data_IF_225790942558
#
_entry.id   IF_225790942558
#
_cell.length_a   1.000
_cell.length_b   1.000
_cell.length_c   1.000
_cell.angle_alpha   90.00
_cell.angle_beta   90.00
_cell.angle_gamma   90.00
#
_symmetry.space_group_name_H-M   'P 1'
#
loop_
_entity.id
_entity.type
_entity.pdbx_description
1 polymer ?
#
# COMPACT_ATOMS: atom_id res chain seq x y z
N UNK A 1 14.35 5.17 20.91
CA UNK A 1 13.02 5.08 22.32
C UNK A 1 12.67 3.94 20.72
N UNK A 2 11.62 3.40 21.11
CA UNK A 2 11.08 2.07 20.31
C UNK A 2 10.32 2.67 19.10
N UNK A 3 9.96 2.57 17.71
CA UNK A 3 9.07 3.05 17.29
C UNK A 3 7.55 2.68 17.07
N UNK A 4 7.99 1.63 17.79
CA UNK A 4 6.56 1.35 17.80
C UNK A 4 5.39 1.69 18.70
N UNK A 5 5.76 2.07 20.17
CA UNK A 5 5.45 3.34 21.10
C UNK A 5 5.50 4.16 20.81
N UNK A 6 6.05 4.72 19.79
CA UNK A 6 6.34 5.93 19.15
C UNK A 6 4.97 6.33 18.14
N UNK A 7 4.61 4.99 17.58
CA UNK A 7 3.85 5.38 16.61
C UNK A 7 2.40 5.31 17.61
N UNK A 8 2.57 4.40 18.34
CA UNK A 8 1.30 4.30 19.27
C UNK A 8 0.74 5.49 19.79
N UNK A 9 1.64 6.42 20.51
CA UNK A 9 1.41 7.45 20.96
C UNK A 9 0.90 8.59 20.30
N UNK A 10 1.60 8.03 18.96
CA UNK A 10 1.14 9.39 17.89
C UNK A 10 -0.73 8.96 17.28
N UNK A 11 -0.66 7.75 17.50
CA UNK A 11 -1.71 7.48 16.92
C UNK A 11 -3.04 7.66 17.86
N UNK A 12 -2.84 7.67 19.46
CA UNK A 12 -3.15 8.36 20.82
C UNK A 12 -4.01 9.69 20.58
N UNK A 13 -2.76 10.58 20.30
CA UNK A 13 -3.03 11.81 20.68
C UNK A 13 -3.69 12.14 18.91
N UNK A 14 -4.29 11.33 17.71
CA UNK A 14 -4.75 11.49 16.66
C UNK A 14 -6.50 11.13 16.97
N UNK A 15 -6.36 10.17 17.50
CA UNK A 15 -7.57 9.83 17.79
C UNK A 15 -8.36 10.13 19.22
N UNK A 16 -7.76 11.28 20.28
CA UNK A 16 -7.64 11.79 21.63
C UNK A 16 -8.18 10.70 22.67
N UNK A 17 -7.76 9.34 22.57
CA UNK A 17 -7.63 8.14 23.20
C UNK A 17 -6.35 7.94 24.06
N UNK A 18 -6.64 6.86 25.32
CA UNK A 18 -5.40 6.42 25.59
C UNK A 18 -4.34 5.78 25.11
N UNK A 19 -3.01 5.24 25.04
CA UNK A 19 -2.24 4.57 24.52
C UNK A 19 -2.59 3.15 24.60
N UNK A 20 -3.27 2.65 25.59
CA UNK A 20 -4.14 1.15 25.65
C UNK A 20 -5.00 0.65 25.05
N UNK A 21 -5.91 1.95 24.30
CA UNK A 21 -6.44 1.94 23.16
C UNK A 21 -6.19 1.49 21.95
N UNK A 22 -4.77 1.48 21.80
CA UNK A 22 -4.23 1.49 20.15
C UNK A 22 -3.14 0.15 20.35
N UNK A 23 -3.02 -0.20 19.27
CA UNK A 23 -2.33 -1.51 18.40
C UNK A 23 -1.45 -0.80 17.63
N UNK A 24 -0.17 -1.21 17.28
CA UNK A 24 0.74 -1.13 16.60
C UNK A 24 0.92 -2.20 16.04
N UNK A 25 1.45 -2.03 14.72
CA UNK A 25 2.19 -3.36 14.38
C UNK A 25 3.98 -2.38 12.80
N UNK A 26 4.80 -3.37 13.06
CA UNK A 26 6.02 -2.88 12.29
C UNK A 26 5.30 -3.34 10.76
N UNK A 27 5.14 -2.51 9.75
CA UNK A 27 5.25 -2.88 8.42
C UNK A 27 6.20 -2.71 7.69
N UNK A 28 7.51 -1.92 8.29
CA UNK A 28 8.57 -1.83 7.35
C UNK A 28 9.65 -2.82 6.53
N UNK A 29 9.08 -4.22 6.86
CA UNK A 29 9.50 -5.19 6.13
C UNK A 29 8.43 -5.27 4.78
N UNK A 30 7.74 -4.39 4.15
CA UNK A 30 7.02 -4.15 2.74
C UNK A 30 7.74 -2.98 2.41
N UNK A 31 8.65 -2.71 3.21
CA UNK A 31 9.31 -1.14 2.17
C UNK A 31 10.43 -1.35 3.13
N UNK A 32 11.00 -2.13 2.01
CA UNK A 32 12.85 -2.44 1.93
C UNK A 32 13.68 -1.30 1.38
N UNK A 33 13.35 -0.25 1.04
CA UNK A 33 14.11 1.17 0.51
C UNK A 33 14.10 2.28 1.84
N UNK A 34 13.01 1.92 3.35
CA UNK A 34 13.07 2.91 4.11
C UNK A 34 13.97 2.27 5.17
N UNK A 35 14.76 2.64 5.18
CA UNK A 35 16.44 2.01 5.65
C UNK A 35 16.54 2.94 6.96
N UNK A 36 16.07 4.06 7.18
CA UNK A 36 16.33 5.01 8.41
C UNK A 36 14.75 5.17 8.93
N UNK A 37 13.86 5.25 8.19
CA UNK A 37 12.61 5.49 8.90
C UNK A 37 11.90 4.31 9.12
N UNK A 38 11.27 3.83 10.12
CA UNK A 38 10.35 2.76 10.89
C UNK A 38 8.96 3.13 10.32
N UNK A 39 8.44 2.02 9.48
CA UNK A 39 6.35 2.52 8.85
C UNK A 39 5.94 1.74 9.93
N UNK A 40 5.22 1.83 10.59
CA UNK A 40 4.14 1.13 11.75
C UNK A 40 2.21 1.29 11.30
N UNK A 41 1.88 0.44 11.14
CA UNK A 41 1.03 0.37 11.02
C UNK A 41 -0.61 0.58 12.78
N UNK A 42 -1.00 1.47 12.87
CA UNK A 42 -1.86 1.67 13.84
C UNK A 42 -2.94 1.65 14.03
N UNK A 43 -3.74 1.00 15.03
CA UNK A 43 -4.97 0.47 14.93
C UNK A 43 -6.02 1.16 15.94
N UNK A 44 -6.89 1.65 16.34
CA UNK A 44 -7.81 2.05 17.52
C UNK A 44 -8.93 0.42 17.80
N UNK A 45 -9.51 0.53 19.10
CA UNK A 45 -10.25 -0.39 19.30
C UNK A 45 -11.55 -0.56 18.39
N UNK A 46 -11.86 0.65 17.62
CA UNK A 46 -12.99 0.67 16.63
C UNK A 46 -12.35 0.40 15.23
N UNK A 47 -11.13 -0.62 15.18
CA UNK A 47 -10.45 -0.93 14.40
C UNK A 47 -10.26 -0.01 13.02
N UNK A 48 -9.98 1.63 13.26
CA UNK A 48 -9.64 2.51 12.27
C UNK A 48 -8.26 2.39 12.39
N UNK A 49 -7.74 1.93 11.11
CA UNK A 49 -6.07 2.42 10.39
C UNK A 49 -5.44 3.51 10.68
N UNK A 50 -4.41 3.65 10.91
CA UNK A 50 -3.31 4.82 10.20
C UNK A 50 -2.26 4.46 10.46
N UNK A 51 -1.20 4.78 9.12
CA UNK A 51 0.26 4.94 8.79
C UNK A 51 0.72 5.67 9.57
N UNK A 52 1.50 5.29 10.14
CA UNK A 52 2.74 6.37 11.12
C UNK A 52 4.31 6.35 10.62
N UNK A 53 4.65 7.16 9.97
CA UNK A 53 5.95 6.94 9.46
C UNK A 53 7.09 7.60 10.71
N UNK A 54 8.01 6.99 11.17
CA UNK A 54 8.75 7.15 12.66
C UNK A 54 9.91 7.34 12.13
N UNK A 55 10.81 8.57 12.24
CA UNK A 55 12.12 8.94 11.69
C UNK A 55 12.29 8.76 12.94
N UNK A 56 14.18 8.89 12.72
CA UNK A 56 15.62 8.31 13.48
C UNK A 56 15.13 8.80 15.05
N UNK A 57 15.16 10.10 14.54
CA UNK A 57 15.41 11.72 15.47
C UNK A 57 14.20 12.55 15.60
N UNK A 58 13.17 12.36 15.16
CA UNK A 58 11.90 13.27 14.57
C UNK A 58 10.50 12.93 15.24
N UNK A 59 9.84 14.08 14.68
CA UNK A 59 8.51 13.68 15.04
C UNK A 59 7.94 12.71 14.14
N UNK A 60 7.14 11.79 14.63
CA UNK A 60 5.94 10.57 14.02
C UNK A 60 5.11 11.13 13.35
N UNK A 61 5.13 10.95 12.15
CA UNK A 61 4.13 11.35 11.28
C UNK A 61 2.80 10.99 11.00
N UNK A 62 1.63 10.93 11.08
CA UNK A 62 0.56 10.11 10.77
C UNK A 62 -0.19 10.49 9.13
N UNK A 63 0.15 9.16 8.70
CA UNK A 63 -0.40 9.33 6.90
C UNK A 63 -1.77 9.23 6.73
N UNK A 64 -2.74 10.28 6.75
CA UNK A 64 -3.87 10.40 6.43
C UNK A 64 -4.01 9.23 5.46
N UNK A 65 -5.54 8.70 5.00
CA UNK A 65 -6.33 8.35 3.91
C UNK A 65 -6.58 9.38 2.49
N UNK A 66 -5.91 10.58 3.09
CA UNK A 66 -5.87 11.89 1.97
C UNK A 66 -5.19 11.98 0.85
N UNK A 67 -4.54 11.04 -0.29
CA UNK A 67 -4.03 10.47 -1.20
C UNK A 67 -2.39 11.81 -1.14
N UNK A 68 -2.10 12.08 0.42
CA UNK A 68 -1.01 12.38 1.00
C UNK A 68 0.31 12.18 0.18
N UNK A 69 0.59 12.14 -1.10
CA UNK A 69 2.01 11.91 -1.56
C UNK A 69 2.55 13.09 -1.17
N UNK A 70 2.27 13.85 -0.67
CA UNK A 70 3.99 14.91 -0.03
C UNK A 70 4.64 13.84 1.58
N UNK A 71 3.76 13.30 1.79
CA UNK A 71 4.24 12.45 2.97
C UNK A 71 5.44 11.49 2.29
N UNK A 72 4.59 10.41 1.55
CA UNK A 72 5.38 9.37 0.76
C UNK A 72 6.73 9.98 -0.15
N UNK A 73 6.72 11.22 -0.71
CA UNK A 73 8.06 11.96 -1.12
C UNK A 73 8.50 12.41 -0.32
N UNK A 74 8.34 12.96 0.91
CA UNK A 74 9.05 13.08 1.66
C UNK A 74 10.37 12.48 2.78
N UNK A 75 9.68 10.85 2.94
CA UNK A 75 10.43 9.87 3.17
C UNK A 75 11.44 9.16 2.22
N UNK A 76 10.82 9.00 0.75
CA UNK A 76 11.74 8.79 -0.44
C UNK A 76 13.18 9.84 -0.42
N UNK A 77 12.72 11.11 -0.38
CA UNK A 77 13.70 11.95 -0.47
C UNK A 77 14.69 11.69 0.91
N UNK A 78 14.42 11.83 1.97
CA UNK A 78 14.71 11.55 3.41
C UNK A 78 16.20 10.30 2.97
N UNK A 79 15.30 8.97 2.60
CA UNK A 79 15.85 7.64 2.06
C UNK A 79 16.84 8.23 1.24
N UNK A 80 17.11 8.93 0.79
CA UNK A 80 17.51 9.28 -0.54
C UNK A 80 17.53 7.92 -1.64
N UNK A 81 16.61 8.05 -1.98
CA UNK A 81 15.69 6.96 -2.91
C UNK A 81 15.41 7.57 -4.47
N UNK A 82 15.74 7.48 -5.49
CA UNK A 82 15.91 7.85 -6.78
C UNK A 82 15.01 7.31 -7.33
N UNK A 83 13.62 8.05 -8.17
CA UNK A 83 12.49 7.10 -9.18
C UNK A 83 12.96 6.67 -10.13
N UNK A 84 12.47 5.71 -11.14
CA UNK A 84 11.82 4.69 -10.14
C UNK A 84 12.96 3.94 -10.31
N UNK A 85 14.70 4.31 -10.08
CA UNK A 85 15.73 3.26 -9.83
C UNK A 85 15.87 2.62 -8.30
N UNK A 86 16.55 1.57 -8.46
CA UNK A 86 16.58 0.95 -7.03
C UNK A 86 15.47 -0.08 -6.78
N UNK A 87 13.67 0.52 -7.33
CA UNK A 87 12.83 0.46 -7.09
C UNK A 87 11.77 -0.64 -7.50
N UNK A 88 11.77 -2.01 -7.28
CA UNK A 88 11.10 -2.80 -8.51
C UNK A 88 9.72 -2.24 -8.83
N UNK A 89 9.07 -2.33 -9.98
CA UNK A 89 7.54 -1.47 -10.06
C UNK A 89 6.84 -2.44 -9.11
N UNK A 90 6.74 -3.39 -8.57
CA UNK A 90 5.98 -4.39 -7.65
C UNK A 90 6.23 -3.11 -6.23
N UNK A 91 7.26 -3.04 -5.75
CA UNK A 91 7.37 -2.72 -4.47
C UNK A 91 6.85 -0.82 -4.52
N UNK A 92 7.25 -0.45 -6.10
CA UNK A 92 6.67 1.14 -5.97
C UNK A 92 5.15 1.08 -6.01
N UNK A 93 4.56 -0.16 -6.87
CA UNK A 93 2.67 -0.32 -6.57
C UNK A 93 2.27 -0.26 -4.93
N UNK A 94 2.85 -1.05 -4.73
CA UNK A 94 2.97 -1.32 -2.65
C UNK A 94 2.72 0.11 -2.12
N UNK A 95 4.17 0.71 -2.24
CA UNK A 95 4.57 1.74 -1.34
C UNK A 95 3.13 3.24 -2.09
N UNK A 96 2.67 2.90 -3.40
CA UNK A 96 2.07 4.09 -3.36
C UNK A 96 0.55 3.93 -3.37
N UNK A 97 0.65 2.69 -3.10
CA UNK A 97 -1.34 1.91 -3.03
C UNK A 97 -0.86 2.29 -1.14
N UNK A 98 -0.16 1.74 -0.56
CA UNK A 98 -0.18 1.89 0.84
C UNK A 98 -0.12 2.95 1.77
N UNK A 99 0.66 4.01 1.05
CA UNK A 99 0.28 5.58 1.74
C UNK A 99 -0.55 5.90 0.96
N UNK A 100 -1.46 6.04 -0.03
CA UNK A 100 -2.51 6.70 -0.38
C UNK A 100 -4.07 5.89 -0.12
N UNK A 101 -3.80 5.00 -0.06
CA UNK A 101 -5.36 3.85 0.58
C UNK A 101 -5.34 3.51 1.78
N UNK A 102 -3.90 3.49 2.53
CA UNK A 102 -3.97 2.54 3.74
C UNK A 102 -3.50 1.16 3.67
N UNK A 103 -3.15 0.49 4.57
CA UNK A 103 -2.74 -0.71 4.55
C UNK A 103 -3.61 -2.03 3.72
N UNK A 104 -3.04 -3.20 3.82
CA UNK A 104 -3.69 -4.40 3.59
C UNK A 104 -4.42 -4.62 2.43
N UNK A 105 -4.01 -5.64 1.58
CA UNK A 105 -5.12 -6.15 0.23
C UNK A 105 -3.55 -6.31 -0.40
N UNK A 106 -3.73 -6.65 -1.89
CA UNK A 106 -2.55 -7.62 -2.86
C UNK A 106 -2.45 -6.74 -4.30
N UNK A 107 -0.98 -6.46 -4.47
CA UNK A 107 -0.61 -5.75 -6.73
C UNK A 107 -1.59 -7.14 -6.42
N UNK A 108 -2.28 -7.06 -7.33
CA UNK A 108 -2.35 -8.11 -8.29
C UNK A 108 -1.64 -8.24 -9.15
N UNK A 109 -0.62 -9.03 -8.51
CA UNK A 109 0.62 -9.73 -10.07
C UNK A 109 0.69 -10.87 -9.95
N UNK A 110 1.73 -12.02 -11.00
CA UNK A 110 1.94 -12.84 -11.61
C UNK A 110 1.82 -14.24 -10.10
N UNK A 111 2.54 -13.54 -9.38
CA UNK A 111 3.19 -14.13 -8.22
C UNK A 111 2.02 -14.17 -7.20
N UNK A 112 0.94 -13.36 -6.90
CA UNK A 112 -0.24 -13.13 -6.15
C UNK A 112 -1.34 -13.98 -6.64
N UNK A 113 -1.69 -14.41 -8.34
CA UNK A 113 -2.55 -15.80 -8.84
C UNK A 113 -1.71 -16.57 -8.48
N UNK A 114 -0.63 -17.05 -8.53
CA UNK A 114 -0.17 -18.16 -8.24
C UNK A 114 -0.73 -18.45 -6.89
N UNK A 115 0.01 -17.91 -6.13
CA UNK A 115 -0.28 -18.45 -3.98
C UNK A 115 -1.77 -18.70 -3.92
N UNK A 116 -2.43 -17.82 -4.98
CA UNK A 116 -4.35 -17.66 -4.54
C UNK A 116 -4.99 -18.49 -5.56
N UNK A 117 -4.34 -19.35 -6.74
CA UNK A 117 -5.37 -19.75 -7.86
C UNK A 117 -5.80 -20.74 -7.39
N UNK A 118 -5.58 -21.80 -6.63
CA UNK A 118 -6.48 -23.24 -6.02
C UNK A 118 -7.21 -22.67 -5.00
N UNK A 119 -7.37 -21.24 -4.44
CA UNK A 119 -8.22 -21.40 -3.41
C UNK A 119 -9.65 -19.95 -4.67
N UNK A 120 -8.99 -19.65 -5.49
CA UNK A 120 -9.84 -18.78 -6.53
C UNK A 120 -10.69 -19.86 -7.34
N UNK A 121 -9.76 -20.94 -7.83
CA UNK A 121 -10.56 -21.72 -8.06
C UNK A 121 -11.96 -22.64 -7.90
N UNK A 122 -11.53 -22.78 -6.52
CA UNK A 122 -12.38 -23.38 -5.21
C UNK A 122 -13.56 -22.45 -5.17
N UNK A 123 -13.28 -21.49 -4.89
CA UNK A 123 -14.29 -19.77 -4.68
C UNK A 123 -15.11 -20.40 -6.07
N UNK A 124 -14.62 -19.79 -7.07
CA UNK A 124 -15.00 -19.80 -8.66
C UNK A 124 -15.76 -21.03 -8.71
N UNK A 125 -15.86 -22.28 -7.95
CA UNK A 125 -16.27 -23.64 -8.71
C UNK A 125 -17.50 -23.72 -9.79
N UNK A 126 -18.66 -22.59 -9.57
CA UNK A 126 -19.66 -22.37 -10.42
C UNK A 126 -19.80 -21.27 -10.85
N UNK A 127 -18.57 -20.41 -11.28
CA UNK A 127 -18.43 -19.18 -12.13
C UNK A 127 -17.52 -18.65 -12.12
N UNK A 128 -17.11 -19.34 -13.70
CA UNK A 128 -16.39 -19.17 -15.16
C UNK A 128 -15.69 -18.12 -14.94
N UNK A 129 -16.67 -16.66 -14.99
CA UNK A 129 -16.32 -15.28 -15.30
C UNK A 129 -15.11 -14.68 -14.02
N UNK A 130 -15.96 -14.85 -12.72
CA UNK A 130 -15.19 -14.59 -11.86
C UNK A 130 -13.57 -15.01 -12.39
N UNK A 131 -12.95 -16.27 -12.42
CA UNK A 131 -11.82 -16.84 -12.45
C UNK A 131 -11.11 -16.47 -13.64
N UNK A 132 -11.97 -16.23 -14.88
CA UNK A 132 -11.46 -15.56 -15.96
C UNK A 132 -11.11 -13.84 -15.05
N UNK A 133 -11.79 -12.91 -14.65
CA UNK A 133 -11.51 -12.07 -14.27
C UNK A 133 -10.42 -11.67 -13.56
N UNK A 134 -10.37 -12.69 -12.49
CA UNK A 134 -9.32 -13.02 -11.54
C UNK A 134 -7.69 -12.81 -12.10
N UNK A 135 -8.14 -13.89 -12.86
CA UNK A 135 -6.88 -14.34 -13.95
C UNK A 135 -6.42 -12.56 -14.66
N UNK A 136 -7.78 -12.08 -15.46
CA UNK A 136 -7.44 -10.96 -16.10
C UNK A 136 -6.72 -9.86 -14.74
N UNK A 137 -7.27 -9.89 -13.91
CA UNK A 137 -6.60 -8.58 -13.14
C UNK A 137 -5.23 -9.05 -12.77
N UNK A 138 -4.81 -10.31 -12.40
CA UNK A 138 -3.73 -10.55 -12.50
C UNK A 138 -2.77 -10.58 -13.23
N UNK A 139 -2.33 -8.73 -13.12
CA UNK A 139 -0.49 -8.33 -14.41
C UNK A 139 0.07 -7.55 -13.37
N UNK A 140 1.66 -7.75 -14.15
CA UNK A 140 2.39 -7.26 -13.38
C UNK A 140 2.34 -5.96 -13.70
N UNK A 141 2.74 -5.23 -12.41
CA UNK A 141 3.02 -3.78 -13.00
C UNK A 141 3.75 -3.35 -14.05
N UNK A 142 3.58 -2.74 -14.64
CA UNK A 142 3.94 -2.07 -15.88
C UNK A 142 4.40 -0.84 -15.95
N UNK A 143 6.06 -0.64 -15.77
CA UNK A 143 6.69 0.63 -15.06
C UNK A 143 7.21 1.30 -16.92
N UNK A 144 6.84 2.35 -17.24
CA UNK A 144 7.43 3.31 -18.49
C UNK A 144 7.79 4.01 -18.57
N UNK A 145 9.20 4.35 -18.41
CA UNK A 145 10.29 5.50 -18.97
C UNK A 145 10.38 6.46 -19.94
N UNK A 146 10.17 7.45 -19.53
CA UNK A 146 10.32 8.47 -20.71
C UNK A 146 11.35 9.64 -20.56
N UNK A 147 12.20 9.52 -20.85
CA UNK A 147 13.29 10.56 -20.72
C UNK A 147 13.37 10.89 -18.79
N UNK A 148 13.02 12.03 -18.24
CA UNK A 148 13.18 12.21 -17.00
C UNK A 148 11.75 11.88 -16.10
N UNK A 149 10.81 11.34 -16.97
CA UNK A 149 9.43 10.89 -16.04
C UNK A 149 9.41 9.36 -16.43
N UNK A 150 8.45 9.09 -15.31
CA UNK A 150 7.95 7.72 -15.28
C UNK A 150 6.61 7.24 -14.59
N UNK A 151 6.08 6.24 -15.36
CA UNK A 151 4.36 5.83 -15.55
C UNK A 151 4.47 4.53 -14.97
N UNK A 152 3.57 4.36 -13.40
CA UNK A 152 3.38 2.82 -13.44
C UNK A 152 2.20 2.59 -13.43
N UNK A 153 1.25 1.45 -14.02
CA UNK A 153 0.60 0.90 -14.07
C UNK A 153 0.20 -0.38 -13.24
N UNK A 154 -0.23 -0.10 -12.51
CA UNK A 154 -0.86 -1.53 -11.62
C UNK A 154 -1.91 -1.78 -11.34
N UNK A 155 -2.37 -2.81 -10.88
CA UNK A 155 -3.69 -3.59 -10.48
C UNK A 155 -3.33 -3.79 -9.18
N UNK A 156 -4.72 -3.93 -7.97
CA UNK A 156 -4.84 -3.90 -6.56
C UNK A 156 -6.43 -4.64 -6.38
N UNK A 157 -6.06 -5.55 -5.39
CA UNK A 157 -7.03 -6.17 -4.90
C UNK A 157 -7.50 -6.03 -3.25
N UNK A 158 -8.58 -5.14 -3.04
CA UNK A 158 -8.75 -4.42 -2.33
C UNK A 158 -9.66 -5.42 -0.79
N UNK A 159 -9.35 -4.93 0.39
CA UNK A 159 -9.40 -5.77 1.32
C UNK A 159 -11.17 -6.18 1.70
N UNK A 160 -11.48 -5.35 0.76
CA UNK A 160 -13.42 -5.47 0.49
C UNK A 160 -13.92 -6.03 -0.71
N UNK A 161 -12.62 -6.91 -1.22
CA UNK A 161 -13.03 -8.18 -2.29
C UNK A 161 -13.07 -7.39 -4.10
N UNK A 162 -12.56 -5.82 -4.08
CA UNK A 162 -12.99 -5.50 -4.89
C UNK A 162 -11.39 -5.44 -5.94
N UNK A 163 -11.66 -5.20 -7.07
CA UNK A 163 -10.39 -4.63 -7.82
C UNK A 163 -10.24 -3.28 -8.56
N UNK A 164 -8.97 -2.76 -8.13
CA UNK A 164 -8.37 -1.36 -8.16
C UNK A 164 -7.36 -0.76 -9.51
N UNK A 165 -7.70 -0.29 -10.68
CA UNK A 165 -6.65 0.09 -11.26
C UNK A 165 -6.02 1.04 -10.93
N UNK A 166 -4.74 1.12 -10.60
CA UNK A 166 -3.86 2.56 -10.20
C UNK A 166 -3.07 2.67 -11.60
N UNK A 167 -2.88 4.30 -11.51
CA UNK A 167 -1.77 4.93 -11.84
C UNK A 167 -1.01 5.89 -11.42
N UNK A 168 0.22 5.87 -11.19
CA UNK A 168 1.07 6.81 -10.95
C UNK A 168 2.02 7.41 -11.80
N UNK A 169 2.16 8.40 -11.50
CA UNK A 169 3.18 9.11 -12.37
C UNK A 169 4.48 10.05 -11.62
N UNK A 170 5.82 10.28 -12.07
CA UNK A 170 6.45 11.06 -11.55
C UNK A 170 7.78 11.42 -12.27
N UNK A 171 8.46 11.87 -11.58
CA UNK A 171 10.30 11.91 -12.07
C UNK A 171 11.35 11.32 -10.72
N UNK A 172 12.27 11.75 -11.69
CA UNK A 172 13.46 11.22 -10.24
C UNK A 172 13.14 11.38 -9.08
N UNK A 173 12.89 11.80 -8.49
CA UNK A 173 12.86 12.74 -7.66
C UNK A 173 11.36 13.06 -6.73
N UNK A 174 10.46 12.85 -7.59
CA UNK A 174 9.25 12.88 -7.16
C UNK A 174 7.94 12.27 -7.30
N UNK A 175 7.02 11.56 -6.99
CA UNK A 175 6.05 10.95 -7.20
C UNK A 175 4.73 12.25 -7.75
N UNK A 176 4.63 12.74 -9.08
CA UNK A 176 3.28 13.56 -9.17
C UNK A 176 1.98 13.34 -9.01
N UNK A 177 1.49 12.60 -9.31
CA UNK A 177 0.09 12.03 -9.52
C UNK A 177 0.37 10.30 -9.14
N UNK A 178 -1.07 9.96 -8.53
CA UNK A 178 -1.44 8.58 -8.29
C UNK A 178 -3.10 8.51 -8.10
N UNK A 179 -3.35 8.41 -9.10
CA UNK A 179 -5.19 7.79 -9.26
C UNK A 179 -5.72 6.72 -9.38
N UNK A 180 -6.78 6.19 -8.74
CA UNK A 180 -6.81 4.80 -8.65
C UNK A 180 -8.69 4.75 -9.30
N UNK A 181 -8.94 4.04 -10.10
CA UNK A 181 -9.85 3.92 -10.45
C UNK A 181 -10.83 2.47 -10.20
N UNK A 182 -11.85 1.70 -9.84
CA UNK A 182 -12.38 0.75 -10.01
C UNK A 182 -12.04 0.18 -11.40
N UNK A 183 -11.97 -1.27 -10.75
CA UNK A 183 -12.03 -2.11 -12.19
C UNK A 183 -13.00 -3.46 -12.09
N UNK A 184 -13.34 -4.06 -10.53
CA UNK A 184 -14.46 -4.61 -10.03
C UNK A 184 -14.79 -4.21 -8.74
N UNK A 185 -15.91 -4.12 -8.72
CA UNK A 185 -16.86 -3.88 -7.38
C UNK A 185 -16.60 -4.26 -6.62
N UNK A 186 -16.57 -4.11 -4.86
CA UNK A 186 -16.15 -4.28 -3.80
C UNK A 186 -17.48 -5.86 -3.87
N UNK A 187 -17.02 -6.64 -3.00
CA UNK A 187 -17.55 -8.11 -2.96
C UNK A 187 -17.85 -9.17 -4.14
N UNK A 188 -16.81 -8.83 -5.39
CA UNK A 188 -16.51 -9.60 -6.43
C UNK A 188 -16.01 -10.62 -6.23
N UNK A 189 -15.02 -10.83 -5.21
CA UNK A 189 -13.92 -11.61 -5.07
C UNK A 189 -14.23 -12.16 -2.99
N UNK A 190 -14.19 -13.46 -3.12
CA UNK A 190 -14.03 -13.88 -1.64
C UNK A 190 -12.80 -14.05 -1.09
N UNK A 191 -12.30 -13.35 -1.42
CA UNK A 191 -10.52 -13.56 -1.39
C UNK A 191 -10.25 -14.10 0.13
N UNK A 192 -9.99 -14.68 1.00
CA UNK A 192 -9.20 -14.50 2.43
C UNK A 192 -8.40 -13.43 2.32
N UNK A 193 -8.09 -12.64 3.81
CA UNK A 193 -6.96 -11.64 4.14
C UNK A 193 -7.64 -10.10 3.62
N UNK A 194 -8.54 -9.99 4.98
CA UNK A 194 -8.28 -8.97 5.75
C UNK A 194 -7.68 -9.40 6.88
#
# INVERSE_FOLDING_TARGET
MDPTETAKATGARLWQCPPEQVFSEDVSSFFPWAKHHAIVLVKNIAHETVLVVVPPDGEATPVGAAQDLGVLNRVLKQENVRLPEGMPPRQLALSVRFFLAGPGGFVADKEFFARNKRFVELAARDDAEKLRLFEQSCREPELQRREDLWRLDFRYFNNRGGVEQWNAEGDVETIRNAVSKGLAPDRTFSLPYG
#
